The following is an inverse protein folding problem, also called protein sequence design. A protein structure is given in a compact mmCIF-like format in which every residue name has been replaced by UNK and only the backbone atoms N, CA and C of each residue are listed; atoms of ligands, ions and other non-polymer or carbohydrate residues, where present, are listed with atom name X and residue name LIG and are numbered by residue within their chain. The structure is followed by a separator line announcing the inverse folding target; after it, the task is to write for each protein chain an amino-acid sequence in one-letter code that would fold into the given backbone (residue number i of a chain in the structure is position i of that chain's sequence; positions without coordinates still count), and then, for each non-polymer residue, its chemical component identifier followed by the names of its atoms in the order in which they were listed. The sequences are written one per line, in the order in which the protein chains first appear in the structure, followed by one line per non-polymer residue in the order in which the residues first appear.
data_IF_281544643531
#
_entry.id   IF_281544643531
#
_cell.length_a   1.000
_cell.length_b   1.000
_cell.length_c   1.000
_cell.angle_alpha   90.00
_cell.angle_beta   90.00
_cell.angle_gamma   90.00
#
_symmetry.space_group_name_H-M   'P 1'
#
loop_
_entity.id
_entity.type
_entity.pdbx_description
1 polymer ?
#
# COMPACT_ATOMS: atom_id res chain seq x y z
N UNK A 1 -5.99 7.91 11.29
CA UNK A 1 -5.72 6.88 9.56
C UNK A 1 -7.03 7.22 9.00
N UNK A 2 -7.39 5.95 8.29
CA UNK A 2 -8.53 5.65 7.83
C UNK A 2 -9.69 6.70 7.61
N UNK A 3 -10.62 6.30 8.55
CA UNK A 3 -11.41 7.38 8.87
C UNK A 3 -10.84 8.57 8.45
N UNK A 4 -10.01 9.23 8.79
CA UNK A 4 -9.53 10.75 8.66
C UNK A 4 -9.34 10.58 6.75
N UNK A 5 -9.43 9.93 5.87
CA UNK A 5 -9.47 9.54 4.70
C UNK A 5 -11.21 9.12 3.91
N UNK A 6 -12.24 9.32 5.51
CA UNK A 6 -13.73 9.46 4.37
C UNK A 6 -14.10 7.69 4.98
N UNK A 7 -12.55 6.86 4.91
CA UNK A 7 -13.22 5.57 5.12
C UNK A 7 -14.27 5.08 6.81
N UNK A 8 -15.61 5.27 6.25
CA UNK A 8 -16.33 5.01 7.48
C UNK A 8 -16.92 3.76 7.88
N UNK A 9 -16.40 2.94 7.77
CA UNK A 9 -16.71 1.10 7.61
C UNK A 9 -15.43 0.67 7.93
N UNK A 10 -14.51 1.12 9.02
CA UNK A 10 -13.55 0.68 9.46
C UNK A 10 -13.35 0.18 10.75
N UNK A 11 -12.84 -1.05 11.03
CA UNK A 11 -13.19 -1.98 12.38
C UNK A 11 -11.63 -1.75 12.82
N UNK A 12 -11.76 -2.14 14.14
CA UNK A 12 -10.36 -2.46 14.69
C UNK A 12 -10.58 -4.09 14.76
N UNK A 13 -9.80 -5.15 15.07
CA UNK A 13 -9.80 -6.42 15.29
C UNK A 13 -9.46 -6.67 16.94
N UNK A 14 -10.22 -6.65 17.69
CA UNK A 14 -10.62 -7.19 19.18
C UNK A 14 -9.31 -8.61 19.27
N UNK A 15 -8.37 -8.12 20.53
CA UNK A 15 -7.34 -8.76 20.82
C UNK A 15 -5.65 -8.48 19.52
N UNK A 16 -6.07 -7.96 18.55
CA UNK A 16 -5.27 -8.22 17.19
C UNK A 16 -4.81 -9.57 17.26
N UNK A 17 -3.66 -9.21 16.43
CA UNK A 17 -3.04 -10.66 15.72
C UNK A 17 -2.76 -11.80 16.53
N UNK A 18 -2.24 -11.05 17.97
CA UNK A 18 -2.16 -12.36 19.25
C UNK A 18 -3.18 -13.29 19.43
N UNK A 19 -3.87 -11.97 19.79
CA UNK A 19 -5.83 -13.42 20.01
C UNK A 19 -6.04 -13.94 18.54
N UNK A 20 -5.60 -13.16 17.67
CA UNK A 20 -6.62 -14.25 16.39
C UNK A 20 -5.93 -15.50 16.38
N UNK A 21 -4.46 -15.24 16.30
CA UNK A 21 -3.29 -16.63 16.54
C UNK A 21 -3.75 -17.62 17.45
N UNK A 22 -3.75 -17.03 18.44
CA UNK A 22 -4.58 -17.76 19.52
C UNK A 22 -5.76 -18.32 19.56
N UNK A 23 -6.09 -17.98 19.36
CA UNK A 23 -8.28 -18.64 18.33
C UNK A 23 -8.03 -19.35 17.60
N UNK A 24 -6.61 -19.59 17.05
CA UNK A 24 -6.06 -20.74 15.52
C UNK A 24 -6.49 -20.66 14.47
N UNK A 25 -6.92 -19.04 14.15
CA UNK A 25 -7.44 -18.73 13.10
C UNK A 25 -5.77 -19.00 12.18
N UNK A 26 -6.01 -19.73 11.23
CA UNK A 26 -4.83 -19.58 9.78
C UNK A 26 -4.56 -17.83 9.60
N UNK A 27 -3.44 -18.04 9.74
CA UNK A 27 -2.77 -16.71 8.73
C UNK A 27 -2.11 -17.60 7.39
N UNK A 28 -2.62 -16.60 6.04
CA UNK A 28 -1.86 -17.50 4.91
C UNK A 28 -0.67 -16.95 4.68
N UNK A 29 0.36 -17.79 4.84
CA UNK A 29 1.77 -17.58 4.20
C UNK A 29 1.94 -17.14 2.84
N UNK A 30 1.27 -17.89 1.78
CA UNK A 30 1.29 -17.97 0.37
C UNK A 30 0.92 -16.39 0.35
N UNK A 31 2.03 -14.98 0.41
CA UNK A 31 1.90 -14.42 -0.55
C UNK A 31 3.13 -15.18 -2.16
N UNK A 32 1.71 -15.17 -2.50
CA UNK A 32 2.30 -15.74 -4.12
C UNK A 32 3.67 -14.58 -4.07
N UNK A 33 4.70 -15.86 -5.11
CA UNK A 33 5.71 -15.24 -5.25
C UNK A 33 5.94 -14.06 -6.57
N UNK A 34 4.92 -13.94 -7.24
CA UNK A 34 4.58 -13.23 -7.96
C UNK A 34 3.90 -11.36 -7.86
N UNK A 35 2.90 -11.51 -6.80
CA UNK A 35 2.73 -10.52 -6.28
C UNK A 35 3.59 -10.14 -4.99
N UNK A 36 4.70 -10.76 -4.38
CA UNK A 36 5.93 -9.84 -3.92
C UNK A 36 6.77 -9.60 -4.78
N UNK A 37 6.88 -9.84 -5.95
CA UNK A 37 7.50 -9.63 -7.12
C UNK A 37 6.93 -7.88 -7.90
N UNK A 38 5.52 -8.51 -7.85
CA UNK A 38 4.93 -7.42 -8.53
C UNK A 38 4.80 -6.13 -7.25
N UNK A 39 4.93 -5.84 -6.22
CA UNK A 39 4.98 -5.14 -5.22
C UNK A 39 6.65 -4.64 -5.18
N UNK A 40 6.91 -5.59 -4.72
CA UNK A 40 8.76 -4.91 -5.73
C UNK A 40 9.01 -3.55 -7.04
N UNK A 41 8.78 -4.20 -8.14
CA UNK A 41 9.01 -3.81 -9.05
C UNK A 41 7.92 -2.42 -8.91
N UNK A 42 6.63 -2.20 -7.89
CA UNK A 42 5.86 -1.35 -8.19
C UNK A 42 6.86 0.00 -7.34
N UNK A 43 7.12 -0.56 -5.85
CA UNK A 43 8.10 0.49 -5.28
C UNK A 43 9.35 0.86 -6.28
N UNK A 44 9.90 -0.13 -6.53
CA UNK A 44 11.46 0.97 -7.12
C UNK A 44 10.75 1.54 -8.66
N UNK A 45 10.02 1.37 -9.29
CA UNK A 45 8.71 2.33 -10.34
C UNK A 45 8.69 3.46 -9.16
N UNK A 46 8.06 3.94 -8.60
CA UNK A 46 7.68 5.11 -7.86
C UNK A 46 9.52 5.80 -6.99
N UNK A 47 10.29 4.57 -6.64
CA UNK A 47 11.53 5.47 -6.11
C UNK A 47 12.58 6.09 -7.22
N UNK A 48 12.34 5.29 -8.34
CA UNK A 48 12.91 5.96 -9.48
C UNK A 48 12.14 7.18 -9.96
N UNK A 49 11.31 7.21 -10.16
CA UNK A 49 10.38 8.69 -10.82
C UNK A 49 10.39 9.58 -9.41
N UNK A 50 10.58 9.33 -8.24
CA UNK A 50 10.49 10.04 -6.80
C UNK A 50 12.27 10.61 -7.17
N UNK A 51 13.25 9.88 -7.74
CA UNK A 51 14.92 10.50 -7.83
C UNK A 51 14.94 11.08 -9.04
N UNK A 52 13.85 11.61 -9.90
CA UNK A 52 13.63 11.95 -11.16
C UNK A 52 14.39 10.93 -12.26
N UNK A 53 14.63 9.83 -11.92
CA UNK A 53 14.69 9.27 -13.38
C UNK A 53 13.88 8.66 -14.20
N UNK A 54 13.81 8.69 -15.51
CA UNK A 54 12.82 8.52 -16.25
C UNK A 54 12.42 6.93 -16.52
N UNK A 55 11.75 6.51 -15.78
CA UNK A 55 10.83 5.13 -16.12
C UNK A 55 10.40 4.84 -17.43
N UNK A 56 11.04 4.13 -18.78
CA UNK A 56 10.60 4.17 -20.08
C UNK A 56 9.38 3.96 -20.61
N UNK A 57 8.31 4.00 -19.63
CA UNK A 57 7.10 4.20 -20.28
C UNK A 57 6.10 4.45 -19.26
N UNK A 58 5.74 6.03 -19.26
CA UNK A 58 4.39 6.54 -18.87
C UNK A 58 3.33 6.25 -19.33
N UNK A 59 2.78 5.61 -18.91
CA UNK A 59 1.34 4.85 -19.15
C UNK A 59 0.49 5.97 -19.03
N UNK A 60 0.44 6.42 -17.78
CA UNK A 60 -0.79 7.40 -17.32
C UNK A 60 -0.30 8.85 -17.31
N UNK A 61 -0.39 9.84 -17.55
CA UNK A 61 -0.51 11.30 -17.08
C UNK A 61 -1.19 12.03 -16.33
N UNK A 62 -0.87 12.67 -15.28
CA UNK A 62 -2.09 12.61 -14.20
C UNK A 62 -1.56 14.88 -14.37
N UNK A 63 -2.53 15.26 -13.68
CA UNK A 63 -1.85 16.64 -13.53
C UNK A 63 -1.81 16.49 -11.50
N UNK A 64 -0.90 17.20 -11.09
CA UNK A 64 -0.75 17.28 -10.39
C UNK A 64 -1.63 18.28 -9.08
N UNK A 65 -1.77 17.48 -8.35
CA UNK A 65 -3.07 17.86 -7.54
C UNK A 65 -2.33 18.85 -6.15
N UNK A 66 -2.11 20.06 -5.99
CA UNK A 66 -1.58 19.93 -4.54
C UNK A 66 -2.08 19.77 -3.02
N UNK A 67 -3.40 19.87 -3.38
CA UNK A 67 -4.42 19.79 -2.36
C UNK A 67 -3.85 18.11 -1.80
N UNK A 68 -3.65 17.26 -2.65
CA UNK A 68 -3.31 16.13 -2.69
C UNK A 68 -2.33 15.31 -2.21
N UNK A 69 -1.40 16.38 -1.84
CA UNK A 69 0.13 16.63 -1.61
C UNK A 69 0.17 16.86 0.59
N UNK A 70 0.45 16.33 1.17
CA UNK A 70 0.75 16.37 2.78
C UNK A 70 1.99 17.64 2.90
N UNK A 71 1.97 18.74 2.74
CA UNK A 71 2.86 19.66 3.51
C UNK A 71 3.27 19.63 5.02
N UNK A 72 4.35 18.87 5.47
CA UNK A 72 5.08 18.94 6.82
C UNK A 72 4.53 20.23 7.05
#
# INVERSE_FOLDING_TARGET
MFRVFGHSRVWVLDGGLPQWRASGFNLDSNSSDDAVLKSKAANNAVEEVYNGELTNTITFQTEFQPQLFWTL
#
